data_IF_546350501559
#
_entry.id   IF_546350501559
#
_cell.length_a   1.000
_cell.length_b   1.000
_cell.length_c   1.000
_cell.angle_alpha   90.00
_cell.angle_beta   90.00
_cell.angle_gamma   90.00
#
_symmetry.space_group_name_H-M   'P 1'
#
loop_
_entity.id
_entity.type
_entity.pdbx_description
1 polymer ?
#
# COMPACT_ATOMS: atom_id res chain seq x y z
N UNK A 1 33.09 8.14 40.55
CA UNK A 1 33.64 8.29 38.99
C UNK A 1 34.49 7.15 38.62
N UNK A 2 33.83 6.22 38.15
CA UNK A 2 34.37 5.30 37.45
C UNK A 2 34.70 5.42 35.79
N UNK A 3 36.00 5.01 35.70
CA UNK A 3 36.05 5.29 34.37
C UNK A 3 35.98 4.54 32.98
N UNK A 4 35.86 4.83 31.77
CA UNK A 4 35.19 4.76 30.65
C UNK A 4 36.38 3.61 29.92
N UNK A 5 37.09 3.68 30.57
CA UNK A 5 38.24 2.02 30.07
C UNK A 5 38.08 0.93 30.43
N UNK A 6 37.06 0.12 31.64
CA UNK A 6 36.89 -0.90 32.13
C UNK A 6 36.14 -2.18 31.10
N UNK A 7 35.43 -1.09 30.36
CA UNK A 7 34.06 -2.28 29.48
C UNK A 7 34.58 -3.29 28.27
N UNK A 8 35.69 -3.16 28.28
CA UNK A 8 36.43 -4.08 26.70
C UNK A 8 37.31 -5.17 26.96
N UNK A 9 37.55 -5.91 28.23
CA UNK A 9 37.97 -6.73 28.60
C UNK A 9 37.16 -8.03 29.15
N UNK A 10 36.12 -8.90 28.40
CA UNK A 10 35.45 -10.39 28.59
C UNK A 10 35.02 -10.60 27.29
N UNK A 11 35.55 -11.11 25.98
CA UNK A 11 35.20 -12.10 25.27
C UNK A 11 36.02 -13.28 25.12
N UNK A 12 36.63 -13.70 25.72
CA UNK A 12 37.57 -15.29 25.32
C UNK A 12 36.41 -16.22 24.64
N UNK A 13 36.98 -16.39 23.36
CA UNK A 13 37.55 -17.93 22.48
C UNK A 13 36.06 -19.17 23.18
N UNK A 14 35.15 -19.81 22.59
CA UNK A 14 35.73 -21.55 22.39
C UNK A 14 35.61 -21.64 20.76
N UNK A 15 36.52 -21.96 20.52
CA UNK A 15 36.81 -22.96 18.89
C UNK A 15 36.48 -24.47 18.97
N UNK A 16 35.80 -24.99 18.76
CA UNK A 16 35.52 -26.25 18.47
C UNK A 16 35.31 -26.75 17.15
N UNK A 17 36.42 -27.09 16.22
CA UNK A 17 36.26 -27.97 15.00
C UNK A 17 35.69 -29.07 14.66
N UNK A 18 35.34 -29.04 14.02
CA UNK A 18 34.57 -30.54 13.27
C UNK A 18 34.94 -31.07 11.41
N UNK A 19 35.68 -31.57 11.01
CA UNK A 19 36.45 -32.61 10.04
C UNK A 19 35.23 -32.75 9.34
N UNK A 20 34.86 -32.26 7.93
CA UNK A 20 34.00 -32.99 6.80
C UNK A 20 35.22 -33.23 6.00
N UNK A 21 35.04 -34.76 5.69
CA UNK A 21 35.48 -35.94 4.80
C UNK A 21 34.27 -35.43 3.19
N UNK A 22 34.97 -35.76 2.40
CA UNK A 22 33.87 -35.20 0.86
C UNK A 22 33.73 -36.64 0.44
N UNK A 23 32.33 -37.09 0.25
CA UNK A 23 32.06 -38.12 -0.59
C UNK A 23 31.07 -38.01 -1.31
N UNK A 24 30.90 -37.98 -2.57
CA UNK A 24 29.65 -39.07 -3.71
C UNK A 24 28.52 -37.88 -4.43
N UNK A 25 29.17 -37.32 -5.50
CA UNK A 25 28.17 -36.94 -6.40
C UNK A 25 26.86 -38.52 -6.62
N UNK A 26 25.73 -37.95 -6.34
CA UNK A 26 24.56 -38.46 -6.62
C UNK A 26 23.37 -37.51 -7.65
N UNK A 27 23.46 -37.82 -9.00
CA UNK A 27 22.44 -37.51 -9.46
C UNK A 27 20.68 -37.88 -9.47
N UNK A 28 20.20 -36.57 -9.01
CA UNK A 28 19.03 -36.33 -8.13
C UNK A 28 18.37 -35.41 -9.22
N UNK A 29 16.96 -35.75 -9.41
CA UNK A 29 16.24 -35.37 -10.38
C UNK A 29 15.64 -34.45 -9.38
N UNK A 30 15.21 -33.39 -9.87
CA UNK A 30 14.97 -32.30 -9.52
C UNK A 30 13.45 -32.08 -8.90
N UNK A 31 13.27 -32.39 -7.73
CA UNK A 31 12.25 -32.16 -7.24
C UNK A 31 11.05 -30.54 -7.44
N UNK A 32 9.90 -30.43 -7.43
CA UNK A 32 9.39 -29.03 -7.36
C UNK A 32 9.68 -28.51 -6.49
N UNK A 33 10.34 -27.35 -6.12
CA UNK A 33 10.46 -26.65 -5.17
C UNK A 33 9.05 -26.44 -4.41
N UNK A 34 8.36 -26.82 -3.14
CA UNK A 34 8.32 -26.09 -2.65
C UNK A 34 8.04 -24.78 -1.77
N UNK A 35 7.01 -23.78 -2.22
CA UNK A 35 6.96 -22.55 -1.66
C UNK A 35 7.54 -22.65 -0.20
N UNK A 36 8.95 -22.05 0.13
CA UNK A 36 9.60 -21.89 1.25
C UNK A 36 8.34 -20.96 2.10
N UNK A 37 7.78 -21.49 3.29
CA UNK A 37 6.81 -20.79 3.96
C UNK A 37 7.63 -19.41 4.54
N UNK A 38 7.26 -18.04 4.59
CA UNK A 38 7.88 -16.53 4.84
C UNK A 38 8.77 -17.33 6.16
N UNK A 39 9.69 -16.54 6.18
CA UNK A 39 10.87 -16.84 7.33
C UNK A 39 10.39 -16.23 8.31
N UNK A 40 9.49 -15.75 8.67
CA UNK A 40 9.04 -14.75 9.89
C UNK A 40 8.02 -15.20 10.41
N UNK A 41 7.15 -16.37 10.15
CA UNK A 41 5.58 -15.91 10.48
C UNK A 41 4.72 -14.58 10.14
N UNK A 42 5.83 -13.76 10.14
CA UNK A 42 4.59 -12.38 9.66
C UNK A 42 3.82 -12.09 8.42
N UNK A 43 2.46 -11.39 8.29
CA UNK A 43 2.03 -10.68 7.75
C UNK A 43 3.04 -9.59 6.86
N UNK A 44 3.74 -9.36 5.49
CA UNK A 44 4.25 -8.47 5.25
C UNK A 44 3.75 -8.24 3.68
N UNK A 45 2.37 -7.37 3.42
CA UNK A 45 2.22 -6.81 2.17
C UNK A 45 2.90 -6.12 1.51
N UNK A 46 2.80 -6.09 -0.06
CA UNK A 46 3.42 -4.97 -1.32
C UNK A 46 2.44 -4.77 -1.71
N UNK A 47 2.24 -3.07 -2.03
CA UNK A 47 1.55 -2.59 -3.18
C UNK A 47 2.80 -2.63 -4.15
N UNK A 48 1.97 -3.11 -5.78
CA UNK A 48 2.99 -3.39 -6.49
C UNK A 48 3.05 -2.74 -7.73
N UNK A 49 2.18 -1.53 -7.71
CA UNK A 49 2.97 -0.16 -8.08
C UNK A 49 4.38 0.01 -7.43
N UNK A 50 5.09 -0.44 -6.46
CA UNK A 50 6.41 -0.23 -6.28
C UNK A 50 7.29 -0.50 -7.15
N UNK A 51 6.90 -1.39 -8.17
CA UNK A 51 7.86 -2.39 -8.76
C UNK A 51 7.44 -2.40 -10.08
N UNK A 52 5.80 -2.01 -10.72
CA UNK A 52 5.25 -1.67 -12.42
C UNK A 52 6.09 -2.79 -13.04
N UNK A 53 6.16 -2.14 -14.40
CA UNK A 53 6.95 -2.99 -15.54
C UNK A 53 7.72 -3.98 -14.85
N UNK A 54 8.67 -3.86 -14.35
CA UNK A 54 9.77 -4.45 -13.47
C UNK A 54 9.59 -5.98 -12.94
N UNK A 55 8.32 -5.74 -12.39
CA UNK A 55 7.43 -7.20 -11.59
C UNK A 55 6.94 -7.62 -13.36
N UNK A 56 5.63 -7.10 -13.85
CA UNK A 56 5.54 -7.57 -14.75
C UNK A 56 6.15 -8.68 -16.21
N UNK A 57 7.03 -8.08 -16.36
CA UNK A 57 8.36 -8.54 -17.45
C UNK A 57 8.55 -9.84 -16.93
N UNK A 58 8.74 -10.47 -15.75
CA UNK A 58 9.35 -11.37 -15.21
C UNK A 58 8.85 -11.62 -14.05
N UNK A 59 7.24 -12.45 -14.49
CA UNK A 59 6.39 -12.41 -13.07
C UNK A 59 6.82 -13.39 -12.05
N UNK A 60 7.10 -14.71 -12.84
CA UNK A 60 7.45 -15.93 -11.96
C UNK A 60 8.85 -15.77 -11.15
N UNK A 61 10.03 -14.98 -11.40
CA UNK A 61 11.16 -14.63 -10.76
C UNK A 61 11.11 -14.00 -9.78
N UNK A 62 10.41 -12.69 -10.34
CA UNK A 62 9.97 -11.27 -9.77
C UNK A 62 8.91 -11.93 -8.00
N UNK A 63 8.25 -12.97 -8.31
CA UNK A 63 7.37 -13.49 -7.56
C UNK A 63 8.30 -14.52 -6.82
N UNK A 64 9.28 -15.14 -6.95
CA UNK A 64 10.04 -15.61 -5.94
C UNK A 64 11.06 -15.33 -4.61
N UNK A 65 11.47 -13.68 -5.90
CA UNK A 65 12.69 -13.30 -5.15
C UNK A 65 11.53 -12.34 -4.06
N UNK A 66 10.30 -11.77 -4.37
CA UNK A 66 9.64 -10.78 -3.31
C UNK A 66 9.16 -12.03 -2.14
N UNK A 67 8.57 -13.46 -2.33
CA UNK A 67 8.87 -14.22 -1.43
C UNK A 67 9.77 -14.38 -0.56
N UNK A 68 11.15 -14.95 -0.79
CA UNK A 68 12.34 -14.83 -0.31
C UNK A 68 12.58 -13.83 0.44
N UNK A 69 11.90 -12.46 -0.15
CA UNK A 69 12.79 -11.25 0.93
C UNK A 69 11.04 -11.17 1.97
N UNK A 70 10.01 -11.83 2.26
CA UNK A 70 9.29 -12.34 2.77
C UNK A 70 7.73 -11.82 2.81
N UNK A 71 7.78 -11.35 1.12
CA UNK A 71 6.57 -10.45 1.19
C UNK A 71 5.48 -11.86 1.11
N UNK A 72 4.24 -11.56 1.54
CA UNK A 72 3.15 -12.77 1.27
C UNK A 72 1.66 -12.42 0.97
N UNK A 73 1.57 -11.03 0.80
CA UNK A 73 0.62 -10.70 0.82
C UNK A 73 0.70 -8.73 -0.33
N UNK A 74 -0.26 -9.23 -1.31
CA UNK A 74 -0.25 -8.22 -2.85
C UNK A 74 -1.57 -7.16 -2.63
N UNK A 75 -1.21 -6.05 -2.65
CA UNK A 75 -2.22 -4.94 -2.95
C UNK A 75 -1.79 -4.88 -5.33
N UNK A 76 -2.62 -4.87 -5.62
CA UNK A 76 -2.34 -4.54 -6.84
C UNK A 76 -2.63 -3.36 -7.54
N UNK A 77 -1.95 -2.75 -8.37
CA UNK A 77 -1.93 -1.89 -9.48
C UNK A 77 -2.12 -2.21 -10.58
N UNK A 78 -2.80 -1.21 -11.42
CA UNK A 78 -2.48 -1.24 -12.76
C UNK A 78 -3.67 -2.16 -13.31
N UNK A 79 -5.29 -1.77 -12.76
CA UNK A 79 -6.46 -2.60 -13.21
C UNK A 79 -6.56 -2.19 -14.98
N UNK A 80 -6.89 -2.99 -15.73
CA UNK A 80 -7.28 -2.52 -17.15
C UNK A 80 -8.36 -3.56 -17.47
N UNK A 81 -9.21 -2.63 -17.82
CA UNK A 81 -10.65 -3.28 -17.80
C UNK A 81 -10.78 -4.21 -19.50
N UNK A 82 -9.99 -3.53 -20.48
CA UNK A 82 -10.19 -4.11 -21.84
C UNK A 82 -9.53 -5.40 -22.15
N UNK A 83 -8.63 -5.60 -21.35
CA UNK A 83 -7.59 -6.60 -20.84
C UNK A 83 -7.84 -7.72 -20.12
N UNK A 84 -9.23 -7.69 -19.24
CA UNK A 84 -9.13 -8.42 -17.96
C UNK A 84 -8.20 -8.63 -16.83
N UNK A 85 -7.66 -7.72 -16.20
CA UNK A 85 -6.96 -8.08 -16.06
C UNK A 85 -5.77 -6.80 -15.51
N UNK A 86 -4.40 -7.07 -15.13
CA UNK A 86 -3.31 -5.55 -14.47
C UNK A 86 -2.24 -5.84 -15.04
N UNK A 87 -1.76 -4.61 -15.52
CA UNK A 87 -0.56 -4.28 -16.48
C UNK A 87 -0.14 -3.30 -16.16
N UNK A 88 1.54 -2.37 -16.22
CA UNK A 88 1.59 -1.52 -16.06
C UNK A 88 2.22 -0.92 -17.43
N UNK A 89 2.29 0.23 -17.55
CA UNK A 89 2.46 0.65 -19.34
C UNK A 89 3.15 2.39 -19.13
N UNK A 90 4.35 2.36 -19.93
CA UNK A 90 4.92 3.41 -19.99
C UNK A 90 5.48 3.51 -21.12
N UNK A 91 6.38 4.35 -21.34
CA UNK A 91 7.20 4.45 -22.39
C UNK A 91 7.84 3.61 -23.40
N UNK A 92 8.67 2.58 -22.50
CA UNK A 92 9.15 1.49 -22.68
C UNK A 92 8.36 0.62 -23.01
N UNK A 93 6.85 0.03 -23.02
CA UNK A 93 5.80 -0.60 -23.76
C UNK A 93 4.75 -1.20 -22.24
N UNK A 94 3.53 -1.56 -22.86
CA UNK A 94 2.62 -1.83 -21.83
C UNK A 94 3.18 -3.07 -21.56
N UNK A 95 3.11 -3.92 -20.34
CA UNK A 95 2.63 -4.71 -20.11
C UNK A 95 1.66 -5.52 -19.69
N UNK A 96 0.72 -6.58 -19.44
CA UNK A 96 -0.49 -6.26 -19.06
C UNK A 96 -0.87 -8.16 -18.66
N UNK A 97 -1.17 -8.34 -17.90
CA UNK A 97 -1.18 -9.82 -17.49
C UNK A 97 -3.05 -10.22 -17.00
N UNK A 98 -3.32 -10.97 -17.87
CA UNK A 98 -4.66 -11.65 -16.96
C UNK A 98 -4.83 -12.15 -15.58
N UNK A 99 -6.35 -11.43 -15.32
CA UNK A 99 -6.48 -11.56 -13.96
C UNK A 99 -6.19 -12.81 -13.27
N UNK A 100 -6.67 -14.03 -14.14
CA UNK A 100 -6.66 -15.15 -13.27
C UNK A 100 -4.96 -16.03 -13.66
N UNK A 101 -4.63 -15.76 -14.44
CA UNK A 101 -3.04 -15.83 -14.39
C UNK A 101 -2.16 -15.19 -13.84
N UNK A 102 -2.69 -13.30 -13.79
CA UNK A 102 -1.76 -13.62 -12.16
C UNK A 102 -2.39 -13.75 -10.77
N UNK A 103 -3.50 -13.88 -10.51
CA UNK A 103 -3.68 -14.66 -9.39
C UNK A 103 -3.00 -16.50 -9.06
N UNK A 104 -3.15 -17.22 -10.11
CA UNK A 104 -2.25 -18.11 -10.37
C UNK A 104 -1.02 -18.17 -10.16
N UNK A 105 -0.13 -17.04 -10.75
CA UNK A 105 1.40 -17.19 -10.54
C UNK A 105 1.48 -16.72 -9.13
N UNK A 106 0.77 -15.63 -8.21
CA UNK A 106 0.75 -15.33 -6.80
C UNK A 106 0.51 -16.79 -6.10
N UNK A 107 -0.28 -17.45 -6.38
CA UNK A 107 -0.64 -18.63 -5.69
C UNK A 107 0.47 -19.69 -5.57
N UNK A 108 0.82 -19.68 -6.80
CA UNK A 108 2.43 -20.56 -7.51
C UNK A 108 3.48 -20.25 -6.00
N UNK A 109 3.18 -18.95 -5.91
CA UNK A 109 4.24 -18.45 -5.24
C UNK A 109 4.11 -18.47 -3.69
N UNK A 110 3.00 -18.63 -3.36
CA UNK A 110 2.64 -18.40 -1.65
C UNK A 110 1.98 -17.08 -1.28
N UNK A 111 2.13 -16.24 -2.44
CA UNK A 111 1.47 -14.86 -1.93
C UNK A 111 -0.03 -14.53 -2.28
N UNK A 112 -0.47 -14.18 -1.49
CA UNK A 112 -2.01 -13.78 -1.23
C UNK A 112 -2.18 -12.25 -1.90
N UNK A 113 -3.51 -12.16 -2.79
CA UNK A 113 -4.05 -10.60 -3.22
C UNK A 113 -4.63 -10.85 -2.31
N UNK A 114 -4.80 -9.57 -1.69
CA UNK A 114 -5.57 -8.80 -0.82
C UNK A 114 -6.43 -7.70 -1.04
N UNK A 115 -5.64 -7.20 -1.91
CA UNK A 115 -6.62 -5.77 -2.60
C UNK A 115 -5.93 -5.17 -3.70
N UNK A 116 -6.64 -3.96 -4.32
CA UNK A 116 -6.42 -3.78 -5.48
C UNK A 116 -6.40 -1.84 -5.50
N UNK A 117 -5.69 -1.65 -5.84
CA UNK A 117 -5.55 0.30 -6.06
C UNK A 117 -6.26 -0.10 -7.47
N UNK A 118 -7.26 1.01 -7.77
CA UNK A 118 -7.67 1.45 -8.86
C UNK A 118 -8.32 2.65 -9.17
N UNK A 119 -8.30 3.38 -10.17
CA UNK A 119 -9.37 4.56 -10.18
C UNK A 119 -10.12 4.61 -11.96
N UNK A 120 -11.46 5.05 -11.46
CA UNK A 120 -12.33 5.62 -13.00
C UNK A 120 -10.98 6.72 -13.94
N UNK A 121 -11.20 6.48 -14.90
CA UNK A 121 -10.41 7.32 -15.87
C UNK A 121 -11.58 8.83 -15.96
N UNK A 122 -12.87 8.63 -15.06
CA UNK A 122 -13.70 9.89 -15.51
C UNK A 122 -13.12 11.02 -14.50
N UNK A 123 -13.03 12.12 -15.00
CA UNK A 123 -12.46 13.08 -14.37
C UNK A 123 -12.92 14.15 -13.69
N UNK A 124 -14.60 14.48 -14.05
CA UNK A 124 -15.17 15.20 -13.42
C UNK A 124 -16.73 14.67 -12.57
N UNK A 125 -16.09 14.94 -11.37
CA UNK A 125 -17.28 13.95 -10.11
C UNK A 125 -18.04 14.61 -10.25
N UNK A 126 -19.44 14.80 -10.65
CA UNK A 126 -20.58 15.59 -11.24
C UNK A 126 -21.57 14.47 -10.85
N UNK A 127 -22.50 14.62 -10.44
CA UNK A 127 -24.57 14.10 -10.49
C UNK A 127 -24.77 13.68 -12.18
N UNK A 128 -24.13 14.39 -12.73
CA UNK A 128 -24.38 13.55 -14.31
C UNK A 128 -23.97 12.55 -14.51
N UNK A 129 -22.80 12.24 -14.14
CA UNK A 129 -21.17 11.35 -14.54
C UNK A 129 -21.74 10.05 -13.51
N UNK A 130 -22.72 9.92 -12.85
CA UNK A 130 -22.96 9.09 -11.44
C UNK A 130 -23.22 7.35 -12.58
N UNK A 131 -23.86 7.06 -13.14
CA UNK A 131 -23.66 6.50 -14.09
C UNK A 131 -22.57 5.50 -14.47
N UNK A 132 -21.91 6.17 -15.09
CA UNK A 132 -20.90 5.93 -15.32
C UNK A 132 -19.66 5.31 -14.46
N UNK A 133 -19.54 5.95 -13.03
CA UNK A 133 -18.87 5.22 -11.86
C UNK A 133 -19.63 4.04 -11.59
N UNK A 134 -21.29 4.35 -12.11
CA UNK A 134 -21.63 2.68 -11.45
C UNK A 134 -21.00 2.09 -12.23
N UNK A 135 -21.03 1.90 -13.41
CA UNK A 135 -20.98 0.91 -15.00
C UNK A 135 -18.93 0.60 -14.12
N UNK A 136 -18.37 1.30 -14.23
CA UNK A 136 -16.92 1.11 -13.72
C UNK A 136 -16.88 0.17 -12.82
N UNK A 137 -17.18 0.41 -11.71
CA UNK A 137 -16.99 -0.48 -10.55
C UNK A 137 -17.73 -1.12 -10.53
N UNK A 138 -18.90 -1.59 -10.76
CA UNK A 138 -19.88 -2.86 -11.24
C UNK A 138 -18.62 -3.84 -12.10
N UNK A 139 -18.02 -3.40 -13.59
CA UNK A 139 -16.94 -4.20 -14.00
C UNK A 139 -16.06 -4.77 -13.24
N UNK A 140 -15.16 -3.19 -12.54
CA UNK A 140 -13.89 -3.21 -11.76
C UNK A 140 -14.58 -4.58 -10.68
N UNK A 141 -15.54 -4.45 -10.03
CA UNK A 141 -16.07 -5.51 -8.71
C UNK A 141 -16.19 -7.23 -9.07
N UNK A 142 -16.96 -7.04 -10.53
CA UNK A 142 -17.28 -8.34 -10.82
C UNK A 142 -15.63 -9.26 -11.08
N UNK A 143 -14.85 -8.47 -11.79
CA UNK A 143 -13.10 -8.84 -11.88
C UNK A 143 -12.74 -9.42 -10.94
N UNK A 144 -12.28 -8.25 -9.61
CA UNK A 144 -11.67 -8.85 -8.32
C UNK A 144 -12.15 -9.70 -7.50
N UNK A 145 -13.74 -9.60 -7.44
CA UNK A 145 -14.85 -10.85 -6.85
C UNK A 145 -14.14 -11.82 -7.52
N UNK A 146 -14.01 -12.17 -8.92
CA UNK A 146 -13.39 -13.62 -9.53
C UNK A 146 -12.44 -14.32 -9.22
N UNK A 147 -11.33 -13.37 -8.79
CA UNK A 147 -10.31 -13.35 -8.49
C UNK A 147 -9.84 -13.72 -6.77
N UNK A 148 -10.99 -13.38 -6.07
CA UNK A 148 -10.97 -13.21 -4.30
C UNK A 148 -10.58 -12.52 -3.80
N UNK A 149 -9.99 -11.02 -4.49
CA UNK A 149 -9.84 -10.23 -4.01
C UNK A 149 -10.94 -9.25 -2.40
N UNK A 150 -10.40 -8.87 -1.46
CA UNK A 150 -11.33 -8.52 -0.49
C UNK A 150 -11.62 -7.18 -0.20
N UNK A 151 -10.49 -6.30 -0.71
CA UNK A 151 -10.53 -4.65 -0.92
C UNK A 151 -10.31 -4.35 -2.17
N UNK A 152 -11.10 -2.88 -2.61
CA UNK A 152 -11.00 -2.18 -3.59
C UNK A 152 -10.61 -0.57 -3.20
N UNK A 153 -9.82 -0.38 -3.66
CA UNK A 153 -9.24 1.20 -2.67
C UNK A 153 -8.87 2.09 -4.40
N UNK A 154 -9.36 3.27 -3.80
CA UNK A 154 -9.22 4.38 -5.05
C UNK A 154 -8.47 5.79 -4.93
N UNK A 155 -6.91 5.44 -5.36
CA UNK A 155 -5.60 6.27 -4.92
C UNK A 155 -5.79 7.69 -5.24
N UNK A 156 -6.25 8.05 -6.19
CA UNK A 156 -6.56 9.06 -6.78
C UNK A 156 -7.68 10.14 -6.37
N UNK A 157 -7.03 11.47 -6.09
CA UNK A 157 -7.89 12.60 -5.46
C UNK A 157 -8.25 13.54 -6.79
N UNK A 158 -10.19 13.88 -7.21
CA UNK A 158 -11.04 14.41 -7.48
C UNK A 158 -10.63 15.95 -7.24
N UNK A 159 -10.73 16.26 -8.13
CA UNK A 159 -10.73 17.80 -8.17
C UNK A 159 -11.49 18.66 -6.77
N UNK A 160 -11.21 19.00 -6.19
CA UNK A 160 -12.22 19.93 -5.03
C UNK A 160 -11.48 21.21 -4.91
N UNK A 161 -12.59 22.13 -4.84
CA UNK A 161 -12.25 23.46 -4.59
C UNK A 161 -12.95 23.77 -2.97
N UNK A 162 -14.52 23.30 -2.71
CA UNK A 162 -14.94 23.23 -1.72
C UNK A 162 -15.30 22.26 -0.94
N UNK A 163 -16.15 22.49 0.25
CA UNK A 163 -17.38 21.48 0.93
C UNK A 163 -18.49 20.47 0.16
N UNK A 164 -18.96 21.28 -0.63
CA UNK A 164 -19.83 20.71 -1.47
C UNK A 164 -19.52 19.71 -2.77
N UNK A 165 -18.03 20.26 -3.32
CA UNK A 165 -17.50 19.49 -4.12
C UNK A 165 -17.47 18.43 -3.48
N UNK A 166 -16.76 18.14 -2.14
CA UNK A 166 -16.24 16.86 -1.65
C UNK A 166 -17.63 15.78 -1.15
N UNK A 167 -18.66 17.13 -1.23
CA UNK A 167 -19.80 16.18 -0.63
C UNK A 167 -20.30 15.19 -1.98
N UNK A 168 -20.07 15.66 -3.33
CA UNK A 168 -20.44 15.08 -4.56
C UNK A 168 -19.35 13.46 -4.54
N UNK A 169 -18.36 14.16 -3.91
CA UNK A 169 -17.14 13.20 -4.46
C UNK A 169 -17.45 12.06 -3.27
N UNK A 170 -17.78 12.35 -1.97
CA UNK A 170 -18.83 11.06 -1.41
C UNK A 170 -19.90 10.54 -1.45
N UNK A 171 -20.73 10.81 -1.90
CA UNK A 171 -21.71 10.30 -3.02
C UNK A 171 -21.25 9.32 -3.71
N UNK A 172 -20.20 9.93 -5.01
CA UNK A 172 -19.78 8.72 -5.72
C UNK A 172 -19.24 7.64 -4.70
N UNK A 173 -18.56 8.10 -3.48
CA UNK A 173 -17.46 7.10 -2.87
C UNK A 173 -18.54 5.91 -2.10
N UNK A 174 -19.59 6.36 -2.15
CA UNK A 174 -21.07 5.58 -0.89
C UNK A 174 -21.31 4.77 -2.53
N UNK A 175 -21.17 5.37 -3.40
CA UNK A 175 -22.07 4.43 -4.56
C UNK A 175 -21.44 3.14 -5.10
N UNK A 176 -19.72 3.58 -5.17
CA UNK A 176 -18.43 2.62 -5.45
C UNK A 176 -18.88 1.69 -4.44
N UNK A 177 -18.81 1.75 -2.59
CA UNK A 177 -18.35 1.12 -2.14
C UNK A 177 -20.06 0.19 -1.59
N UNK A 178 -21.40 0.43 -2.41
CA UNK A 178 -22.22 -0.20 -2.11
C UNK A 178 -22.38 -1.46 -3.08
N UNK A 179 -22.01 -0.71 -4.31
CA UNK A 179 -21.75 -2.12 -5.55
C UNK A 179 -20.57 -3.05 -5.37
N UNK A 180 -19.44 -2.73 -4.71
CA UNK A 180 -18.30 -3.66 -4.43
C UNK A 180 -19.34 -4.39 -3.81
N UNK A 181 -19.75 -3.72 -2.30
CA UNK A 181 -20.57 -4.75 -1.08
C UNK A 181 -21.45 -5.63 -1.68
N UNK A 182 -21.98 -5.49 -2.83
CA UNK A 182 -22.97 -6.34 -3.16
C UNK A 182 -22.46 -8.16 -4.10
N UNK A 183 -20.81 -7.98 -3.82
CA UNK A 183 -19.77 -8.72 -4.23
C UNK A 183 -19.17 -9.66 -3.14
N UNK A 184 -19.54 -8.94 -2.34
CA UNK A 184 -18.18 -9.24 -1.21
C UNK A 184 -17.36 -8.28 -0.83
N UNK A 185 -16.80 -7.44 -2.09
CA UNK A 185 -15.56 -6.48 -1.99
C UNK A 185 -16.16 -5.55 -0.60
N UNK A 186 -15.02 -5.15 -0.04
CA UNK A 186 -14.85 -3.80 0.54
C UNK A 186 -14.21 -2.70 0.00
N UNK A 187 -14.72 -1.40 -0.29
CA UNK A 187 -14.46 -0.16 -1.26
C UNK A 187 -13.79 0.93 0.01
N UNK A 188 -12.58 0.76 -0.35
CA UNK A 188 -12.10 2.43 0.39
C UNK A 188 -11.19 3.50 -0.50
N UNK A 189 -10.64 4.48 0.09
CA UNK A 189 -9.99 5.42 -0.39
C UNK A 189 -8.83 5.90 0.18
N UNK A 190 -7.45 5.88 -0.53
CA UNK A 190 -6.11 5.95 -0.31
C UNK A 190 -6.03 7.25 -0.29
N UNK A 191 -5.26 8.15 1.10
CA UNK A 191 -4.90 9.07 0.69
C UNK A 191 -3.24 9.14 0.67
N UNK A 192 -3.17 10.72 -0.21
CA UNK A 192 -1.83 11.67 -0.57
C UNK A 192 -1.90 12.67 0.85
N UNK A 193 -1.28 13.67 0.18
CA UNK A 193 -0.61 14.40 1.13
C UNK A 193 -1.60 15.48 0.85
N UNK A 194 -2.08 15.55 -0.50
CA UNK A 194 -3.30 16.69 -0.79
C UNK A 194 -5.00 16.68 -0.06
N UNK A 195 -5.09 15.25 0.09
CA UNK A 195 -6.31 15.65 1.02
C UNK A 195 -6.18 15.86 2.61
N UNK A 196 -4.72 16.91 2.94
CA UNK A 196 -4.40 17.15 3.90
C UNK A 196 -4.58 18.93 3.98
N UNK A 197 -5.24 18.76 2.69
CA UNK A 197 -5.55 20.86 2.24
C UNK A 197 -6.59 20.88 3.04
N UNK A 198 -6.82 22.72 3.44
CA UNK A 198 -8.05 22.54 3.82
C UNK A 198 -9.16 23.26 2.66
N UNK A 199 -10.17 23.19 2.12
CA UNK A 199 -10.92 23.73 1.96
C UNK A 199 -11.98 24.64 2.10
N UNK A 200 -12.62 25.50 1.62
CA UNK A 200 -13.59 26.50 2.18
C UNK A 200 -14.85 25.79 1.93
N UNK A 201 -16.01 26.47 2.68
CA UNK A 201 -17.06 26.13 2.53
C UNK A 201 -17.62 26.74 0.97
N UNK A 202 -18.39 26.21 0.34
CA UNK A 202 -18.79 26.84 -0.44
C UNK A 202 -19.63 28.41 -0.92
N UNK A 203 -19.09 29.14 -2.12
CA UNK A 203 -19.09 30.81 -1.74
C UNK A 203 -18.30 31.26 -0.90
N UNK A 204 -17.17 31.04 -0.29
CA UNK A 204 -16.57 32.14 0.23
C UNK A 204 -14.90 31.96 -0.62
N UNK A 205 -14.08 32.89 -0.59
CA UNK A 205 -12.96 32.72 -1.24
C UNK A 205 -12.02 31.78 -0.98
N UNK A 206 -11.07 31.31 -1.70
CA UNK A 206 -10.11 30.47 -1.08
C UNK A 206 -8.92 31.72 -1.31
N UNK A 207 -8.21 32.22 -0.40
CA UNK A 207 -6.96 33.23 -0.79
C UNK A 207 -6.08 32.73 -1.57
N UNK A 208 -6.01 33.25 -2.69
CA UNK A 208 -5.39 32.99 -3.78
C UNK A 208 -3.43 32.81 -3.25
N UNK A 209 -2.91 31.63 -3.42
CA UNK A 209 -1.62 31.62 -2.70
C UNK A 209 -1.10 30.33 -3.69
N UNK A 210 -0.25 30.42 -4.44
CA UNK A 210 0.85 29.21 -4.22
C UNK A 210 1.34 28.59 -3.44
N UNK A 211 1.84 29.37 -2.51
CA UNK A 211 2.79 29.11 -1.62
C UNK A 211 1.92 27.51 -0.32
N UNK A 212 2.40 26.43 -0.59
CA UNK A 212 1.89 25.50 0.03
C UNK A 212 1.55 25.27 1.72
N UNK A 213 2.41 25.98 2.53
CA UNK A 213 2.29 26.52 3.61
C UNK A 213 0.69 27.25 3.93
N UNK A 214 0.24 28.14 3.23
CA UNK A 214 -0.16 29.23 3.11
C UNK A 214 -2.24 28.64 2.92
N UNK A 215 -1.67 27.52 2.29
CA UNK A 215 -2.97 26.61 1.70
C UNK A 215 -3.72 26.02 2.47
N UNK A 216 -2.10 25.30 3.28
CA UNK A 216 -2.20 24.21 4.35
C UNK A 216 -2.65 24.73 5.98
N UNK A 217 -2.48 25.89 5.54
CA UNK A 217 -2.86 27.09 7.04
C UNK A 217 -4.26 27.53 6.45
N UNK A 218 -5.17 27.57 5.34
CA UNK A 218 -6.50 27.79 4.84
C UNK A 218 -7.85 28.07 5.56
N UNK A 219 -8.29 28.53 6.08
CA UNK A 219 -9.70 28.84 6.61
C UNK A 219 -10.64 27.37 5.99
N UNK A 220 -11.40 26.93 6.77
CA UNK A 220 -11.79 25.75 6.02
C UNK A 220 -11.57 23.97 6.69
N UNK A 221 -12.07 23.15 6.33
CA UNK A 221 -11.71 21.82 6.59
C UNK A 221 -10.98 21.01 5.76
N UNK A 222 -10.18 19.86 6.38
CA UNK A 222 -9.47 19.22 5.64
C UNK A 222 -10.34 18.43 4.62
N UNK A 223 -9.50 17.72 3.49
CA UNK A 223 -10.67 17.39 2.72
C UNK A 223 -10.69 15.79 2.94
N UNK A 224 -9.55 15.18 3.90
CA UNK A 224 -9.71 13.94 4.13
C UNK A 224 -10.39 14.15 5.38
N UNK A 225 -11.15 14.82 6.14
CA UNK A 225 -11.47 15.16 7.52
C UNK A 225 -13.33 15.12 6.64
N UNK A 226 -13.40 16.07 5.44
CA UNK A 226 -14.83 15.79 4.63
C UNK A 226 -15.19 14.54 4.00
N UNK A 227 -14.30 14.00 3.86
CA UNK A 227 -14.44 12.74 2.89
C UNK A 227 -14.88 11.41 4.84
N UNK A 228 -14.20 11.31 5.63
CA UNK A 228 -14.36 10.89 6.75
C UNK A 228 -16.10 11.17 7.38
N UNK A 229 -16.36 12.30 7.48
CA UNK A 229 -17.84 12.96 7.68
C UNK A 229 -18.67 12.70 6.82
N UNK A 230 -18.53 12.43 5.41
CA UNK A 230 -19.60 12.62 4.35
C UNK A 230 -20.01 11.31 3.82
N UNK A 231 -19.05 10.19 4.37
CA UNK A 231 -18.95 8.79 3.52
C UNK A 231 -19.87 7.93 4.51
N UNK A 232 -20.78 7.42 4.47
CA UNK A 232 -21.18 6.03 4.56
C UNK A 232 -19.85 5.08 5.51
N UNK A 233 -20.32 4.88 6.79
CA UNK A 233 -18.76 4.05 7.17
C UNK A 233 -19.13 2.26 6.59
N UNK A 234 -20.58 1.88 6.55
CA UNK A 234 -20.54 0.76 6.49
C UNK A 234 -20.46 0.43 4.50
N UNK A 235 -20.35 1.53 3.98
CA UNK A 235 -19.94 1.64 2.51
C UNK A 235 -18.38 2.17 2.26
N UNK A 236 -17.35 2.69 2.87
CA UNK A 236 -16.40 3.59 2.58
C UNK A 236 -15.57 3.25 4.13
N UNK A 237 -14.62 2.81 3.82
CA UNK A 237 -13.43 2.50 4.46
C UNK A 237 -11.78 3.36 3.80
N UNK A 238 -11.07 3.11 4.64
CA UNK A 238 -9.97 4.43 4.14
C UNK A 238 -8.62 3.63 4.69
N UNK A 239 -7.76 3.60 3.75
CA UNK A 239 -6.44 3.51 4.03
C UNK A 239 -5.66 4.78 4.18
N UNK A 240 -4.91 4.29 4.78
CA UNK A 240 -3.83 5.21 5.47
C UNK A 240 -2.65 5.50 4.76
N UNK A 241 -2.26 6.11 3.72
CA UNK A 241 -0.43 6.32 3.56
C UNK A 241 0.17 6.88 5.08
N UNK A 242 0.68 6.62 5.62
CA UNK A 242 1.15 7.22 6.37
C UNK A 242 2.76 8.22 6.63
N UNK A 243 3.25 8.19 5.46
CA UNK A 243 4.08 8.78 5.01
C UNK A 243 3.70 10.49 4.21
N UNK A 244 2.42 10.15 3.28
CA UNK A 244 1.61 10.94 3.21
C UNK A 244 0.83 11.96 4.20
N UNK A 245 0.37 11.27 4.90
CA UNK A 245 0.26 12.10 6.04
C UNK A 245 1.02 13.08 6.60
N UNK A 246 2.23 12.08 7.13
CA UNK A 246 3.69 13.12 7.54
C UNK A 246 4.07 14.22 6.45
N UNK A 247 3.71 13.80 5.17
CA UNK A 247 3.99 15.32 4.14
C UNK A 247 2.96 15.98 4.26
N UNK A 248 1.70 16.07 4.59
CA UNK A 248 0.70 16.55 5.12
C UNK A 248 0.44 17.32 5.89
N UNK A 249 1.94 17.27 7.12
CA UNK A 249 1.72 18.00 8.29
C UNK A 249 0.91 17.27 9.20
N UNK A 250 0.42 16.25 9.31
CA UNK A 250 -0.23 15.51 10.14
C UNK A 250 0.11 14.48 10.63
N UNK A 251 -0.19 14.00 11.99
CA UNK A 251 0.21 13.18 12.83
C UNK A 251 -0.75 11.37 12.54
N UNK A 252 -0.22 10.51 11.84
CA UNK A 252 -1.11 9.34 11.28
C UNK A 252 -1.24 8.76 12.50
N UNK A 253 -0.74 8.83 13.28
CA UNK A 253 -1.62 8.03 15.29
C UNK A 253 -2.54 8.61 15.56
N UNK A 254 -2.80 9.81 15.35
CA UNK A 254 -3.60 11.00 15.56
C UNK A 254 -5.33 10.51 14.58
N UNK A 255 -4.57 10.54 13.57
CA UNK A 255 -5.91 10.26 12.44
C UNK A 255 -6.31 8.41 12.58
N UNK A 256 -5.82 8.13 12.91
CA UNK A 256 -5.86 6.50 13.61
C UNK A 256 -6.66 6.68 14.91
N UNK A 257 -5.93 7.24 16.11
CA UNK A 257 -6.68 7.22 16.87
C UNK A 257 -8.25 7.96 16.73
N UNK A 258 -8.25 8.86 16.37
CA UNK A 258 -9.39 9.30 16.21
C UNK A 258 -11.00 8.68 15.60
N UNK A 259 -10.11 8.18 14.63
CA UNK A 259 -11.31 7.28 13.38
C UNK A 259 -11.25 5.79 13.66
N UNK A 260 -11.29 5.46 14.67
CA UNK A 260 -10.76 4.12 14.75
C UNK A 260 -11.80 2.55 13.86
N UNK A 261 -12.76 3.06 13.85
CA UNK A 261 -13.61 2.18 12.65
C UNK A 261 -13.14 2.92 11.47
N UNK A 262 -12.78 3.71 10.99
CA UNK A 262 -12.64 3.72 9.31
C UNK A 262 -11.42 3.68 9.12
N UNK A 263 -10.37 3.72 9.35
CA UNK A 263 -8.93 3.22 8.36
C UNK A 263 -9.22 1.76 9.01
N UNK A 264 -9.21 0.64 7.67
CA UNK A 264 -8.90 -0.71 7.81
C UNK A 264 -7.35 -1.33 7.46
N UNK A 265 -6.90 -0.43 6.44
CA UNK A 265 -6.02 -0.50 5.75
C UNK A 265 -4.40 0.54 5.75
N UNK A 266 -3.76 0.33 5.82
CA UNK A 266 -2.63 1.31 5.86
C UNK A 266 -1.35 0.74 5.06
N UNK A 267 -1.13 1.78 4.14
CA UNK A 267 0.35 1.96 3.27
C UNK A 267 1.60 1.84 4.58
N UNK A 268 2.28 1.26 4.70
CA UNK A 268 3.79 1.74 4.81
C UNK A 268 4.52 2.06 4.44
N UNK A 269 4.85 3.83 4.15
CA UNK A 269 5.63 4.20 2.96
C UNK A 269 6.57 4.69 3.83
N UNK A 270 7.81 5.04 3.41
CA UNK A 270 8.76 6.01 3.69
C UNK A 270 9.75 6.95 2.67
N UNK A 271 10.70 7.53 2.94
CA UNK A 271 10.84 8.48 1.67
C UNK A 271 11.72 7.55 0.73
N UNK A 272 12.05 6.52 1.11
CA UNK A 272 12.67 5.50 0.19
C UNK A 272 13.03 4.17 0.74
N UNK A 273 13.67 3.70 0.94
CA UNK A 273 13.48 2.20 1.77
C UNK A 273 12.95 2.48 3.49
N UNK A 274 12.33 1.33 3.56
CA UNK A 274 11.41 1.54 4.82
C UNK A 274 12.13 1.49 6.10
N UNK A 275 12.39 2.53 6.96
CA UNK A 275 13.20 2.59 8.44
C UNK A 275 14.70 3.70 7.61
N UNK A 276 14.68 3.88 6.63
CA UNK A 276 15.94 4.47 6.06
C UNK A 276 16.31 5.90 6.16
N UNK A 277 15.22 6.62 6.31
CA UNK A 277 15.28 7.76 6.55
C UNK A 277 15.12 8.90 8.01
N UNK A 278 14.58 7.48 8.73
CA UNK A 278 14.35 8.12 10.02
C UNK A 278 13.26 9.31 10.85
N UNK A 279 12.53 9.35 9.25
CA UNK A 279 11.25 10.52 9.80
C UNK A 279 10.08 9.30 9.94
N UNK A 280 10.17 8.17 10.00
CA UNK A 280 9.04 7.69 10.18
C UNK A 280 8.79 7.24 11.70
N UNK A 281 8.33 6.79 12.66
CA UNK A 281 7.83 6.29 13.61
C UNK A 281 7.18 5.21 13.85
N UNK A 282 7.66 3.86 12.94
CA UNK A 282 6.85 2.64 12.36
C UNK A 282 6.03 2.08 13.94
N UNK A 283 7.62 1.77 14.65
CA UNK A 283 6.62 1.24 16.23
C UNK A 283 5.26 1.69 17.04
N UNK A 284 5.28 3.45 16.45
CA UNK A 284 4.16 3.99 16.75
C UNK A 284 3.46 3.53 15.77
N UNK A 285 3.32 3.90 14.91
CA UNK A 285 2.27 4.02 13.98
C UNK A 285 1.85 2.28 13.78
N UNK A 286 2.44 1.36 14.23
CA UNK A 286 1.96 0.00 13.69
C UNK A 286 1.28 -0.28 15.12
N UNK A 287 1.68 0.38 16.17
CA UNK A 287 0.63 0.50 17.53
C UNK A 287 -0.29 0.79 17.51
N UNK A 288 -0.65 2.08 17.09
CA UNK A 288 -1.85 3.23 16.52
C UNK A 288 -2.54 2.03 15.69
N UNK A 289 -2.16 1.60 14.55
CA UNK A 289 -2.82 0.62 13.83
C UNK A 289 -3.49 -0.75 14.16
N UNK A 290 -2.52 -1.48 15.39
CA UNK A 290 -3.07 -2.29 15.89
C UNK A 290 -4.16 -2.32 17.12
N UNK A 291 -4.14 -1.28 17.81
CA UNK A 291 -4.52 -0.81 18.77
C UNK A 291 -6.18 -0.86 18.53
N UNK A 292 -6.21 0.06 16.73
CA UNK A 292 -7.91 0.05 16.21
C UNK A 292 -7.74 -1.05 15.20
N UNK A 293 -7.40 -1.88 15.43
CA UNK A 293 -7.74 -3.47 14.64
C UNK A 293 -7.65 -3.17 13.02
N UNK A 294 -6.68 -2.75 12.36
CA UNK A 294 -6.00 -2.91 11.20
C UNK A 294 -6.46 -4.26 10.58
N UNK A 295 -6.85 -4.46 9.15
CA UNK A 295 -7.22 -5.76 8.53
C UNK A 295 -6.04 -6.33 8.32
N UNK A 296 -4.83 -5.19 7.17
CA UNK A 296 -4.00 -5.59 6.39
C UNK A 296 -2.92 -3.98 6.37
N UNK A 297 -1.81 -4.34 6.06
CA UNK A 297 -1.03 -3.09 5.30
C UNK A 297 -0.32 -3.28 4.23
N UNK A 298 0.29 -2.33 3.48
CA UNK A 298 1.11 -2.93 2.60
C UNK A 298 2.51 -1.43 2.59
N UNK A 299 3.62 -2.32 2.23
CA UNK A 299 5.03 -1.94 1.87
C UNK A 299 4.51 -0.78 0.50
N UNK A 300 4.87 0.54 0.27
CA UNK A 300 4.96 1.23 -0.93
C UNK A 300 6.14 1.91 -0.92
N UNK A 301 6.96 2.22 -2.18
CA UNK A 301 8.26 1.99 -2.36
C UNK A 301 8.23 2.92 -3.39
N UNK A 302 8.25 3.97 -3.35
CA UNK A 302 8.50 4.98 -4.42
C UNK A 302 9.91 5.42 -4.73
N UNK A 303 10.18 5.37 -5.93
CA UNK A 303 11.89 5.90 -6.61
C UNK A 303 13.24 5.78 -5.01
N UNK A 304 13.00 4.36 -4.86
CA UNK A 304 13.93 3.52 -4.03
C UNK A 304 15.53 4.03 -4.53
N UNK A 305 15.70 4.75 -4.90
CA UNK A 305 17.50 5.29 -5.87
C UNK A 305 17.75 5.40 -4.78
N UNK A 306 18.23 4.50 -3.82
CA UNK A 306 19.82 4.39 -3.27
C UNK A 306 20.96 4.18 -4.42
N UNK A 307 21.82 4.81 -3.99
CA UNK A 307 23.29 4.73 -4.35
C UNK A 307 23.41 3.74 -4.97
N UNK A 308 23.42 2.32 -5.66
CA UNK A 308 23.67 1.11 -5.92
C UNK A 308 22.35 -0.09 -5.02
N UNK A 309 21.47 0.43 -5.41
CA UNK A 309 20.45 -0.07 -5.37
C UNK A 309 19.27 0.03 -6.52
N UNK A 310 18.93 -1.34 -6.97
CA UNK A 310 17.69 -1.38 -7.76
C UNK A 310 16.45 -0.84 -7.22
N UNK A 311 15.27 -0.72 -7.89
CA UNK A 311 13.57 -0.53 -7.73
C UNK A 311 13.75 -1.85 -6.68
N UNK A 312 13.56 -2.66 -6.96
CA UNK A 312 13.87 -3.82 -6.62
C UNK A 312 14.72 -4.42 -4.91
N UNK A 313 15.75 -4.21 -5.26
CA UNK A 313 16.41 -4.46 -4.04
C UNK A 313 15.93 -3.36 -2.83
N UNK A 314 15.30 -1.92 -3.14
CA UNK A 314 14.97 -1.46 -2.29
C UNK A 314 13.42 -2.04 -2.00
N UNK A 315 12.53 -2.71 -2.47
CA UNK A 315 11.88 -3.72 -2.29
C UNK A 315 12.32 -4.20 -1.24
N UNK A 316 12.76 -5.03 -1.56
CA UNK A 316 12.92 -6.52 -0.93
C UNK A 316 13.87 -5.89 0.23
N UNK A 317 15.14 -4.68 0.73
CA UNK A 317 15.38 -4.87 1.96
C UNK A 317 14.34 -4.06 3.15
N UNK A 318 13.33 -3.67 2.35
CA UNK A 318 11.96 -3.14 2.92
C UNK A 318 11.71 -4.25 3.60
N UNK A 319 11.14 -5.43 3.19
CA UNK A 319 10.77 -6.49 3.66
C UNK A 319 11.47 -6.99 4.56
N UNK A 320 12.70 -7.20 4.31
CA UNK A 320 14.08 -7.33 5.20
C UNK A 320 13.94 -6.44 6.75
N UNK A 321 14.05 -5.35 6.72
CA UNK A 321 13.65 -4.47 7.99
C UNK A 321 12.75 -4.60 8.54
N UNK A 322 11.20 -4.54 7.88
CA UNK A 322 9.85 -5.01 8.50
C UNK A 322 10.09 -6.66 9.18
N UNK A 323 10.72 -7.35 8.77
CA UNK A 323 10.52 -8.97 8.88
C UNK A 323 11.56 -9.22 10.10
N UNK A 324 12.57 -8.39 10.81
CA UNK A 324 13.53 -8.43 11.68
C UNK A 324 12.74 -7.31 13.00
N UNK A 325 11.61 -6.36 12.52
CA UNK A 325 11.53 -5.18 13.77
C UNK A 325 10.38 -5.93 14.44
N UNK A 326 10.57 -5.60 15.93
CA UNK A 326 9.55 -6.58 17.17
C UNK A 326 8.50 -6.04 17.12
N UNK A 327 7.86 -4.50 16.47
CA UNK A 327 6.51 -4.10 16.35
C UNK A 327 5.93 -4.38 14.79
N UNK A 328 6.58 -5.20 14.46
CA UNK A 328 5.91 -5.90 13.21
C UNK A 328 5.27 -7.26 13.71
#
# INVERSE_FOLDING_TARGET
>A
MTSRRQFLKTASVVTAGALVTPSALASGKASPLAAAAPASGKRIGLQTYSLGVELLKDLPNGLKRLAAAGYNEFELFGYNEQAAGFGAGGRDGAVTIKAADYKKACDDAGIKILSSHLSPSIREYKSENFAQFDEFWKKAADLHASIGIKYMVQPSLPSIKNDEDAKVVCEVFNRAGEICNNVGIKWGYHNHSNEFVRVPKAGEETPASNDPMARMRARGEYIEQLFLDNTDPDKVFFELDVYWAVMGQQDPCEWLRNNPKRFRLLHIKDRWIIGDSGMMNFPNIFKAGYDIGIDGWFVEVENGSKKGYTQFDAVCESAKYLSKASFV
#
